data_IF_446174148484
#
_entry.id   IF_446174148484
#
_cell.length_a   1.000
_cell.length_b   1.000
_cell.length_c   1.000
_cell.angle_alpha   90.00
_cell.angle_beta   90.00
_cell.angle_gamma   90.00
#
_symmetry.space_group_name_H-M   'P 1'
#
loop_
_entity.id
_entity.type
_entity.pdbx_description
1 polymer ?
#
# COMPACT_ATOMS: atom_id res chain seq x y z
N UNK A 1 4.87 10.19 6.50
CA UNK A 1 3.59 10.03 7.76
C UNK A 1 2.91 10.63 7.69
N UNK A 2 1.44 10.23 7.53
CA UNK A 2 0.28 11.25 7.88
C UNK A 2 0.68 11.99 9.72
N UNK A 3 1.21 11.19 10.62
CA UNK A 3 1.21 11.48 12.06
C UNK A 3 1.50 12.95 12.32
N UNK A 4 3.44 13.06 11.36
CA UNK A 4 3.59 14.33 11.82
C UNK A 4 2.85 15.71 11.29
N UNK A 5 1.70 15.58 11.15
CA UNK A 5 0.51 16.43 10.62
C UNK A 5 0.09 17.44 12.05
N UNK A 6 -0.25 16.83 13.28
CA UNK A 6 -0.54 17.47 14.37
C UNK A 6 0.90 18.21 14.92
N UNK A 7 0.26 19.78 15.61
CA UNK A 7 1.65 20.20 15.48
C UNK A 7 1.53 20.51 17.28
N UNK A 8 0.26 20.56 18.32
CA UNK A 8 0.03 20.44 19.38
C UNK A 8 -1.62 20.24 19.41
N UNK A 9 -1.50 19.65 20.82
CA UNK A 9 -2.68 19.16 21.43
C UNK A 9 -3.03 20.14 23.25
N UNK A 10 -3.71 21.28 23.67
CA UNK A 10 -4.46 21.51 24.67
C UNK A 10 -5.49 20.92 25.43
N UNK A 11 -5.01 20.54 26.21
CA UNK A 11 -6.25 19.62 27.30
C UNK A 11 -6.88 20.87 27.72
N UNK A 12 -6.14 21.87 27.98
CA UNK A 12 -7.23 22.86 28.93
C UNK A 12 -8.57 23.31 27.82
N UNK A 13 -8.10 24.01 26.83
CA UNK A 13 -8.89 24.76 25.61
C UNK A 13 -9.68 23.70 25.08
N UNK A 14 -8.91 22.31 25.29
CA UNK A 14 -9.88 21.24 24.09
C UNK A 14 -9.88 21.39 22.59
N UNK A 15 -8.78 22.17 22.21
CA UNK A 15 -8.06 22.53 20.80
C UNK A 15 -6.83 21.71 20.33
N UNK A 16 -7.07 21.49 19.35
CA UNK A 16 -5.79 20.65 17.87
C UNK A 16 -5.16 21.57 17.12
N UNK A 17 -3.66 21.81 17.24
CA UNK A 17 -3.30 22.85 16.11
C UNK A 17 -2.78 21.33 15.07
N UNK A 18 -2.92 21.56 13.79
CA UNK A 18 -2.58 20.89 12.52
C UNK A 18 -2.02 21.52 11.54
N UNK A 19 -1.35 21.01 10.39
CA UNK A 19 -1.58 21.33 9.28
C UNK A 19 -1.84 20.33 8.24
N UNK A 20 -2.31 20.96 6.94
CA UNK A 20 -2.51 20.29 5.89
C UNK A 20 -1.96 21.21 4.59
N UNK A 21 -1.41 20.55 3.16
CA UNK A 21 -1.14 21.28 2.04
C UNK A 21 -1.99 21.00 1.38
N UNK A 22 -2.95 22.14 0.56
CA UNK A 22 -3.72 22.33 -0.29
C UNK A 22 -3.03 21.85 -1.65
N UNK A 23 -3.69 20.91 -2.39
CA UNK A 23 -2.92 20.36 -3.40
C UNK A 23 -3.16 21.25 -4.89
N UNK A 24 -4.44 21.89 -4.55
CA UNK A 24 -4.75 23.19 -5.40
C UNK A 24 -3.48 24.59 -5.45
N UNK A 25 -2.84 25.24 -4.32
CA UNK A 25 -2.58 26.00 -4.35
C UNK A 25 -0.83 26.17 -3.96
N UNK A 26 -0.36 24.41 -3.49
CA UNK A 26 0.73 24.06 -3.00
C UNK A 26 1.02 24.54 -1.51
N UNK A 27 0.43 25.35 -1.20
CA UNK A 27 0.49 25.70 0.13
C UNK A 27 0.36 25.30 1.49
N UNK A 28 0.89 26.16 2.46
CA UNK A 28 0.70 25.30 3.92
C UNK A 28 -0.07 25.51 4.76
N UNK A 29 -1.18 25.25 5.30
CA UNK A 29 -2.19 25.89 6.06
C UNK A 29 -2.38 25.31 7.80
N UNK A 30 -1.97 26.08 8.40
CA UNK A 30 -1.92 25.76 10.16
C UNK A 30 -3.24 26.10 10.26
N UNK A 31 -4.23 25.02 11.02
CA UNK A 31 -5.61 25.50 11.70
C UNK A 31 -5.46 24.88 12.88
N UNK A 32 -6.28 25.42 13.69
CA UNK A 32 -6.34 25.37 15.29
C UNK A 32 -8.01 25.04 15.28
N UNK A 33 -8.37 23.89 15.75
CA UNK A 33 -10.06 23.61 15.62
C UNK A 33 -9.67 23.29 17.02
N UNK A 34 -11.33 22.84 17.45
CA UNK A 34 -11.53 22.12 18.37
C UNK A 34 -11.54 20.97 18.47
N UNK A 35 -11.65 20.17 19.50
CA UNK A 35 -10.78 18.59 19.52
C UNK A 35 -12.04 17.82 19.23
N UNK A 36 -13.48 18.46 18.75
CA UNK A 36 -14.77 17.71 18.73
C UNK A 36 -14.73 17.79 16.78
N UNK A 37 -14.47 18.87 16.60
CA UNK A 37 -14.47 18.94 15.19
C UNK A 37 -13.66 18.91 14.04
N UNK A 38 -11.75 18.53 14.89
CA UNK A 38 -11.29 17.99 14.20
C UNK A 38 -11.55 16.43 14.55
N UNK A 39 -11.85 15.72 15.16
CA UNK A 39 -12.59 14.08 14.88
C UNK A 39 -13.56 14.48 14.24
N UNK A 40 -14.41 14.90 13.77
CA UNK A 40 -15.40 15.05 12.91
C UNK A 40 -15.08 15.00 11.53
N UNK A 41 -13.83 16.10 11.29
CA UNK A 41 -13.33 16.45 10.32
C UNK A 41 -12.24 15.00 9.58
N UNK A 42 -11.94 14.03 9.95
CA UNK A 42 -11.23 12.82 10.21
C UNK A 42 -12.56 11.85 9.89
N UNK A 43 -13.59 11.77 10.59
CA UNK A 43 -14.53 10.62 10.78
C UNK A 43 -14.85 10.63 9.18
N UNK A 44 -14.67 11.54 8.05
CA UNK A 44 -16.03 11.63 7.12
C UNK A 44 -15.07 10.95 5.83
N UNK A 45 -13.71 10.67 6.53
CA UNK A 45 -12.95 9.73 5.29
C UNK A 45 -12.88 8.23 5.19
N UNK A 46 -13.55 7.92 6.72
CA UNK A 46 -14.40 6.95 7.03
C UNK A 46 -15.59 6.10 5.72
N UNK A 47 -15.59 5.72 5.30
CA UNK A 47 -16.34 5.20 3.84
C UNK A 47 -17.80 4.19 5.07
N UNK A 48 -18.98 4.35 4.82
CA UNK A 48 -19.84 3.75 5.64
C UNK A 48 -19.99 1.89 5.29
N UNK A 49 -19.97 0.96 6.06
CA UNK A 49 -19.91 -0.10 6.03
C UNK A 49 -20.20 -0.71 4.69
N UNK A 50 -21.72 -0.42 4.07
CA UNK A 50 -22.11 -0.93 3.04
C UNK A 50 -21.64 -0.33 1.85
N UNK A 51 -20.43 0.80 1.81
CA UNK A 51 -20.18 1.37 0.87
C UNK A 51 -18.74 0.70 0.10
N UNK A 52 -19.22 -0.27 -0.97
CA UNK A 52 -17.83 -0.92 -1.49
C UNK A 52 -17.30 -0.03 -2.25
N UNK A 53 -16.02 0.44 -1.82
CA UNK A 53 -15.65 1.35 -2.35
C UNK A 53 -15.45 0.98 -3.98
N UNK A 54 -14.40 2.21 -4.89
CA UNK A 54 -13.91 1.56 -6.49
C UNK A 54 -13.02 0.12 -6.42
N UNK A 55 -12.52 -0.55 -5.68
CA UNK A 55 -11.73 -1.27 -5.29
C UNK A 55 -12.44 -2.76 -5.06
N UNK A 56 -13.43 -2.45 -5.18
CA UNK A 56 -14.21 -3.55 -4.99
C UNK A 56 -16.02 -4.06 -6.07
N UNK A 57 -15.83 -2.98 -6.62
CA UNK A 57 -16.29 -3.17 -8.24
C UNK A 57 -15.56 -3.31 -9.54
N UNK A 58 -16.62 -3.97 -10.02
CA UNK A 58 -16.01 -4.42 -11.76
C UNK A 58 -14.88 -4.72 -11.56
N UNK A 59 -14.34 -4.20 -12.56
CA UNK A 59 -12.51 -5.24 -12.95
C UNK A 59 -11.43 -4.78 -11.54
N UNK A 60 -12.10 -3.93 -11.04
CA UNK A 60 -11.01 -3.63 -9.82
C UNK A 60 -10.74 -4.64 -9.00
N UNK A 61 -11.89 -5.27 -8.64
CA UNK A 61 -12.70 -6.52 -8.02
C UNK A 61 -11.68 -7.79 -7.78
N UNK A 62 -11.54 -8.44 -7.17
CA UNK A 62 -10.53 -9.77 -7.08
C UNK A 62 -10.82 -10.51 -7.99
N UNK A 63 -12.16 -11.00 -7.36
CA UNK A 63 -13.17 -12.11 -7.92
C UNK A 63 -12.98 -11.72 -9.79
N UNK A 64 -13.31 -10.52 -10.23
CA UNK A 64 -13.22 -10.51 -11.67
C UNK A 64 -12.16 -10.47 -12.78
N UNK A 65 -10.77 -10.76 -12.07
CA UNK A 65 -9.83 -11.26 -12.48
C UNK A 65 -9.51 -12.24 -13.55
N UNK A 66 -10.32 -13.22 -13.19
CA UNK A 66 -10.01 -14.35 -14.60
C UNK A 66 -10.78 -13.78 -15.72
N UNK A 67 -12.12 -12.53 -15.09
CA UNK A 67 -12.49 -12.24 -16.40
C UNK A 67 -11.78 -11.46 -16.77
N UNK A 68 -11.76 -10.27 -16.40
CA UNK A 68 -10.16 -9.59 -17.19
C UNK A 68 -9.49 -9.46 -17.56
N UNK A 69 -8.95 -11.16 -17.23
CA UNK A 69 -7.33 -11.70 -17.92
C UNK A 69 -8.14 -12.17 -19.31
N UNK A 70 -9.42 -12.70 -19.19
CA UNK A 70 -9.87 -13.22 -20.57
C UNK A 70 -9.99 -12.04 -21.42
N UNK A 71 -10.56 -10.70 -21.42
CA UNK A 71 -10.81 -9.70 -21.61
C UNK A 71 -9.59 -9.16 -21.99
N UNK A 72 -8.27 -8.82 -21.46
CA UNK A 72 -7.32 -8.36 -22.05
C UNK A 72 -6.19 -9.37 -22.68
N UNK A 73 -6.94 -10.96 -23.30
CA UNK A 73 -6.21 -11.86 -24.44
C UNK A 73 -6.79 -11.61 -25.51
N UNK A 74 -8.38 -11.46 -25.63
CA UNK A 74 -9.18 -11.08 -26.72
C UNK A 74 -8.85 -9.68 -26.89
N UNK A 75 -8.03 -8.43 -26.56
CA UNK A 75 -8.03 -7.15 -26.79
C UNK A 75 -6.67 -7.39 -27.36
N UNK A 76 -6.20 -8.60 -26.77
CA UNK A 76 -4.36 -8.36 -27.59
C UNK A 76 -3.54 -7.73 -26.30
N UNK A 77 -4.07 -7.35 -25.07
CA UNK A 77 -3.57 -6.66 -24.21
C UNK A 77 -2.18 -7.07 -23.78
N UNK A 78 -1.40 -7.15 -23.86
CA UNK A 78 -0.07 -7.86 -23.35
C UNK A 78 0.41 -7.31 -22.05
N UNK A 79 0.46 -8.27 -20.49
CA UNK A 79 0.42 -8.02 -19.22
C UNK A 79 1.77 -7.55 -19.12
N UNK A 80 2.17 -6.46 -18.23
CA UNK A 80 3.75 -5.98 -18.37
C UNK A 80 4.53 -6.99 -16.81
N UNK A 81 3.52 -7.37 -16.42
CA UNK A 81 4.01 -8.40 -15.07
C UNK A 81 3.38 -9.57 -15.03
N UNK A 82 3.88 -10.62 -14.51
CA UNK A 82 3.06 -11.83 -14.10
C UNK A 82 2.33 -11.80 -12.79
N UNK A 83 1.19 -11.56 -12.56
CA UNK A 83 0.75 -12.06 -11.04
C UNK A 83 0.22 -13.16 -10.50
N UNK A 84 0.70 -14.03 -11.20
CA UNK A 84 0.21 -15.45 -11.24
C UNK A 84 0.50 -15.84 -9.31
N UNK A 85 0.33 -17.14 -8.67
CA UNK A 85 0.44 -17.38 -7.40
C UNK A 85 1.84 -18.06 -7.57
N UNK A 86 1.82 -18.99 -8.68
CA UNK A 86 3.15 -19.59 -8.86
C UNK A 86 4.43 -18.48 -9.04
N UNK A 87 4.34 -17.41 -9.96
CA UNK A 87 5.72 -16.18 -9.58
C UNK A 87 6.14 -15.78 -8.84
N UNK A 88 5.11 -15.57 -7.79
CA UNK A 88 4.94 -15.03 -6.43
C UNK A 88 5.81 -16.08 -5.55
N UNK A 89 5.12 -17.23 -5.25
CA UNK A 89 5.67 -18.47 -4.64
C UNK A 89 7.14 -18.65 -4.92
N UNK A 90 7.80 -18.74 -6.13
CA UNK A 90 8.72 -18.77 -6.46
C UNK A 90 9.96 -17.69 -6.29
N UNK A 91 9.26 -16.79 -6.29
CA UNK A 91 10.36 -15.54 -6.16
C UNK A 91 10.29 -15.27 -4.55
N UNK A 92 9.35 -15.77 -3.72
CA UNK A 92 9.49 -15.33 -2.40
C UNK A 92 10.36 -17.01 -1.79
N UNK A 93 10.76 -18.04 -2.59
CA UNK A 93 11.24 -19.07 -2.04
C UNK A 93 12.99 -18.41 -2.76
N UNK A 94 13.23 -17.69 -3.45
CA UNK A 94 14.28 -17.49 -4.15
C UNK A 94 14.52 -16.70 -3.29
N UNK A 95 13.74 -15.53 -2.40
CA UNK A 95 14.30 -14.68 -2.10
C UNK A 95 14.65 -15.08 -0.13
N UNK A 96 14.23 -16.08 0.15
CA UNK A 96 14.20 -16.82 1.32
C UNK A 96 15.29 -17.91 1.20
N UNK A 97 15.92 -18.65 0.09
CA UNK A 97 17.03 -19.03 0.05
C UNK A 97 18.25 -18.22 0.09
N UNK A 98 17.95 -16.94 -0.87
CA UNK A 98 19.23 -16.17 -0.16
C UNK A 98 19.68 -15.67 0.99
N UNK A 99 18.79 -15.55 2.16
CA UNK A 99 18.95 -16.15 3.50
C UNK A 99 19.68 -16.88 4.20
N UNK A 100 19.70 -17.78 3.61
CA UNK A 100 20.60 -19.46 3.83
C UNK A 100 22.10 -19.55 3.90
N UNK A 101 22.66 -19.34 5.08
CA UNK A 101 24.47 -19.24 5.32
C UNK A 101 24.74 -20.06 4.15
N UNK A 102 24.65 -20.97 3.49
CA UNK A 102 24.79 -21.91 2.78
C UNK A 102 25.01 -21.00 1.40
N UNK A 103 24.09 -20.17 0.83
CA UNK A 103 23.90 -19.57 -0.35
C UNK A 103 24.97 -18.49 -0.41
N UNK A 104 24.56 -17.46 1.05
CA UNK A 104 26.05 -16.90 1.46
C UNK A 104 27.26 -17.35 0.97
N UNK A 105 27.64 -18.45 1.31
CA UNK A 105 29.07 -19.03 1.31
C UNK A 105 29.35 -18.78 0.06
N UNK A 106 28.21 -19.63 -1.20
CA UNK A 106 28.55 -19.80 -2.26
C UNK A 106 28.27 -18.61 -3.52
N UNK A 107 27.66 -17.12 -2.47
CA UNK A 107 27.73 -15.81 -3.67
C UNK A 107 29.04 -15.31 -3.14
N UNK A 108 29.65 -15.65 -2.09
CA UNK A 108 30.85 -14.80 -1.45
C UNK A 108 32.13 -15.40 -1.85
N UNK A 109 32.21 -16.66 -1.97
CA UNK A 109 33.27 -17.16 -2.10
C UNK A 109 33.59 -18.38 -3.58
N UNK A 110 32.41 -18.30 -4.25
CA UNK A 110 32.15 -18.70 -5.18
C UNK A 110 32.46 -20.51 -5.04
N UNK A 111 32.26 -20.80 -3.74
CA UNK A 111 32.75 -22.26 -3.10
C UNK A 111 31.20 -23.23 -3.51
N UNK A 112 31.17 -23.84 -4.98
CA UNK A 112 30.48 -25.15 -5.91
C UNK A 112 30.40 -25.91 -4.80
N UNK A 113 29.28 -26.16 -3.84
CA UNK A 113 28.67 -27.34 -3.34
C UNK A 113 29.31 -28.54 -4.02
N UNK A 114 30.35 -29.29 -3.79
CA UNK A 114 30.79 -30.45 -4.24
C UNK A 114 29.71 -31.71 -4.65
N UNK A 115 29.11 -31.66 -5.48
CA UNK A 115 28.84 -32.89 -5.77
C UNK A 115 29.49 -34.37 -5.27
N UNK A 116 28.69 -34.75 -4.30
CA UNK A 116 27.95 -36.45 -4.51
C UNK A 116 27.28 -37.02 -4.64
#
# INVERSE_FOLDING_TARGET
MAENRITEYNKESKTVSWFYNDHKDEKRHDVTDNVIDFINRLIIHIPDYHVLTTRYYGFYANASKKTLDKVHALLGIKKNKDYSRETRTKTLKNKLNKLKYRTHLIDSFNLRPNSM
#
